data_IF_095654056567
#
_entry.id   IF_095654056567
#
_cell.length_a   1.000
_cell.length_b   1.000
_cell.length_c   1.000
_cell.angle_alpha   90.00
_cell.angle_beta   90.00
_cell.angle_gamma   90.00
#
_symmetry.space_group_name_H-M   'P 1'
#
loop_
_entity.id
_entity.type
_entity.pdbx_description
1 polymer ?
#
# COMPACT_ATOMS: atom_id res chain seq x y z
N UNK A 1 -11.95 38.69 102.35
CA UNK A 1 -12.13 37.47 102.50
C UNK A 1 -13.39 37.03 101.24
N UNK A 2 -12.31 35.54 101.04
CA UNK A 2 -13.54 34.79 100.02
C UNK A 2 -13.77 35.28 98.74
N UNK A 3 -12.86 34.55 97.87
CA UNK A 3 -13.29 35.17 96.36
C UNK A 3 -14.08 33.14 95.94
N UNK A 4 -15.02 33.09 95.44
CA UNK A 4 -15.66 31.65 95.04
C UNK A 4 -16.90 32.59 94.39
N UNK A 5 -16.93 31.54 92.60
CA UNK A 5 -17.93 31.29 92.16
C UNK A 5 -18.46 31.58 91.02
N UNK A 6 -18.72 31.13 89.80
CA UNK A 6 -19.40 31.12 89.06
C UNK A 6 -19.12 32.83 87.57
N UNK A 7 -19.21 31.59 86.76
CA UNK A 7 -19.29 32.04 85.07
C UNK A 7 -19.96 30.86 84.47
N UNK A 8 -21.13 31.14 83.81
CA UNK A 8 -21.88 30.59 83.42
C UNK A 8 -21.89 29.79 82.24
N UNK A 9 -22.27 28.57 82.19
CA UNK A 9 -22.31 27.98 80.56
C UNK A 9 -23.06 28.53 79.48
N UNK A 10 -22.23 28.31 78.20
CA UNK A 10 -23.25 28.36 77.30
C UNK A 10 -22.90 27.43 76.20
N UNK A 11 -23.30 26.26 75.48
CA UNK A 11 -23.55 25.99 74.21
C UNK A 11 -22.34 25.30 73.51
N UNK A 12 -23.24 23.95 73.14
CA UNK A 12 -22.21 22.49 72.68
C UNK A 12 -21.55 23.08 71.26
N UNK A 13 -20.45 22.79 70.54
CA UNK A 13 -19.97 22.37 69.74
C UNK A 13 -20.84 21.95 68.86
N UNK A 14 -21.04 21.78 67.49
CA UNK A 14 -20.22 20.63 66.64
C UNK A 14 -20.62 21.07 64.92
N UNK A 15 -19.82 21.93 63.86
CA UNK A 15 -19.90 22.25 62.83
C UNK A 15 -19.52 20.85 61.87
N UNK A 16 -19.61 20.25 61.41
CA UNK A 16 -18.22 19.22 61.04
C UNK A 16 -18.97 20.03 59.27
N UNK A 17 -17.74 20.50 58.96
CA UNK A 17 -17.65 21.54 57.48
C UNK A 17 -17.41 20.15 56.45
N UNK A 18 -18.01 19.73 55.47
CA UNK A 18 -17.97 19.01 54.60
C UNK A 18 -17.15 19.68 53.28
N UNK A 19 -15.91 19.28 53.20
CA UNK A 19 -15.04 19.58 51.72
C UNK A 19 -15.91 19.51 50.86
N UNK A 20 -16.59 20.15 49.89
CA UNK A 20 -16.47 19.64 48.76
C UNK A 20 -15.71 19.95 47.37
N UNK A 21 -15.29 19.10 47.23
CA UNK A 21 -13.82 19.49 46.04
C UNK A 21 -14.29 19.42 44.78
N UNK A 22 -14.40 20.42 43.87
CA UNK A 22 -14.21 20.30 42.28
C UNK A 22 -13.77 19.38 41.88
N UNK A 23 -14.22 18.74 41.45
CA UNK A 23 -13.83 17.63 39.70
C UNK A 23 -14.21 17.74 38.93
N UNK A 24 -12.90 18.98 38.22
CA UNK A 24 -12.85 19.47 36.86
C UNK A 24 -12.34 18.03 36.29
N UNK A 25 -13.78 17.56 35.50
CA UNK A 25 -13.55 17.01 34.62
C UNK A 25 -12.84 16.99 33.04
N UNK A 26 -11.41 17.17 33.21
CA UNK A 26 -10.64 17.78 32.07
C UNK A 26 -10.97 16.18 30.73
N UNK A 27 -11.83 16.98 29.75
CA UNK A 27 -11.87 16.07 28.63
C UNK A 27 -10.73 16.33 27.95
N UNK A 28 -9.86 14.88 27.81
CA UNK A 28 -8.71 15.25 27.25
C UNK A 28 -9.21 15.06 25.70
N UNK A 29 -9.14 15.78 24.77
CA UNK A 29 -8.99 15.67 23.31
C UNK A 29 -7.84 15.31 22.97
N UNK A 30 -8.26 14.32 22.76
CA UNK A 30 -7.12 13.05 21.83
C UNK A 30 -7.67 13.29 20.61
N UNK A 31 -6.69 14.22 20.21
CA UNK A 31 -6.07 14.26 18.67
C UNK A 31 -5.35 12.92 18.23
N UNK A 32 -6.76 12.00 17.16
CA UNK A 32 -6.22 10.97 16.94
C UNK A 32 -5.42 11.40 16.07
N UNK A 33 -4.45 11.13 15.73
CA UNK A 33 -3.07 11.26 14.44
C UNK A 33 -3.55 10.04 13.35
N UNK A 34 -4.82 10.31 12.84
CA UNK A 34 -5.04 9.08 11.98
C UNK A 34 -3.80 9.06 10.89
N UNK A 35 -2.67 8.34 11.07
CA UNK A 35 -1.55 7.53 10.42
C UNK A 35 -2.87 7.62 9.11
N UNK A 36 -2.69 8.21 7.87
CA UNK A 36 -3.46 8.13 6.88
C UNK A 36 -2.40 7.27 5.77
N UNK A 37 -2.35 5.69 5.34
CA UNK A 37 -1.51 5.23 5.12
C UNK A 37 -0.72 6.05 4.09
N UNK A 38 0.67 5.63 4.18
CA UNK A 38 1.49 6.50 2.89
C UNK A 38 0.94 6.29 1.86
N UNK A 39 0.65 7.62 1.50
CA UNK A 39 0.17 7.54 0.17
C UNK A 39 1.41 6.84 -1.00
N UNK A 40 1.67 5.44 -1.73
CA UNK A 40 2.99 5.30 -2.06
C UNK A 40 2.89 6.18 -3.49
N UNK A 41 4.08 6.80 -3.66
CA UNK A 41 4.70 8.04 -4.27
C UNK A 41 4.90 7.62 -5.31
N UNK A 42 4.18 7.31 -6.54
CA UNK A 42 4.83 6.75 -7.84
C UNK A 42 5.58 7.95 -8.77
N UNK A 43 6.19 7.73 -9.40
CA UNK A 43 7.37 8.67 -10.54
C UNK A 43 7.69 7.74 -11.52
N UNK A 44 8.12 8.63 -12.41
CA UNK A 44 8.91 7.90 -13.65
C UNK A 44 10.27 7.13 -13.14
N UNK A 45 11.01 8.14 -11.98
CA UNK A 45 11.95 7.22 -11.46
C UNK A 45 11.69 5.83 -10.79
N UNK A 46 10.39 5.46 -10.41
CA UNK A 46 10.09 4.07 -10.01
C UNK A 46 10.53 3.22 -10.63
N UNK A 47 10.59 3.00 -11.93
CA UNK A 47 10.48 2.84 -12.96
C UNK A 47 12.12 2.45 -13.89
N UNK A 48 13.47 2.17 -13.29
CA UNK A 48 14.20 1.97 -13.35
C UNK A 48 14.17 0.54 -15.07
N UNK A 49 15.48 0.51 -14.53
CA UNK A 49 16.12 -0.95 -15.46
C UNK A 49 15.51 -2.05 -14.95
N UNK A 50 14.82 -2.98 -15.33
CA UNK A 50 13.67 -4.28 -15.23
C UNK A 50 14.47 -5.11 -14.58
N UNK A 51 15.72 -4.94 -15.30
CA UNK A 51 16.90 -6.62 -15.30
C UNK A 51 17.04 -6.07 -13.43
N UNK A 52 17.52 -5.02 -12.77
CA UNK A 52 18.19 -4.96 -11.46
C UNK A 52 16.86 -5.32 -10.74
N UNK A 53 15.88 -5.80 -10.74
CA UNK A 53 14.65 -6.63 -9.86
C UNK A 53 14.50 -7.99 -10.13
N UNK A 54 14.81 -8.64 -8.98
CA UNK A 54 14.69 -10.41 -8.70
C UNK A 54 13.70 -10.64 -9.65
N UNK A 55 13.48 -11.86 -10.04
CA UNK A 55 13.05 -12.45 -11.36
C UNK A 55 11.99 -13.65 -10.26
N UNK A 56 10.58 -14.35 -10.50
CA UNK A 56 10.10 -15.28 -10.53
C UNK A 56 8.96 -15.36 -11.68
N UNK A 57 9.47 -16.70 -12.35
CA UNK A 57 9.04 -17.01 -13.92
C UNK A 57 9.77 -15.73 -14.84
N UNK A 58 8.86 -15.20 -15.36
CA UNK A 58 8.85 -14.09 -16.12
C UNK A 58 8.75 -12.61 -15.31
N UNK A 59 8.32 -12.78 -14.43
CA UNK A 59 7.24 -11.09 -13.80
C UNK A 59 8.97 -11.24 -13.20
N UNK A 60 8.57 -10.00 -12.91
CA UNK A 60 10.04 -9.17 -12.54
C UNK A 60 9.06 -8.10 -10.78
N UNK A 61 9.72 -8.01 -9.96
CA UNK A 61 9.31 -8.11 -8.93
C UNK A 61 10.04 -6.74 -7.63
N UNK A 62 9.37 -5.95 -7.43
CA UNK A 62 10.03 -4.98 -6.69
C UNK A 62 9.39 -4.43 -5.36
N UNK A 63 10.10 -4.03 -4.60
CA UNK A 63 9.52 -3.88 -3.18
C UNK A 63 10.45 -2.97 -2.43
N UNK A 64 10.50 -2.11 -1.75
CA UNK A 64 11.34 -1.11 -0.80
C UNK A 64 12.04 -1.47 0.02
N UNK A 65 11.01 -2.24 1.06
CA UNK A 65 11.14 -3.21 1.39
C UNK A 65 11.41 -4.66 1.95
N UNK A 66 12.46 -5.23 2.12
CA UNK A 66 13.04 -6.59 1.81
C UNK A 66 12.18 -7.52 2.05
N UNK A 67 11.09 -7.61 3.62
CA UNK A 67 10.00 -8.91 3.88
C UNK A 67 8.99 -8.19 3.31
N UNK A 68 8.97 -7.66 2.60
CA UNK A 68 7.85 -7.65 1.80
C UNK A 68 8.31 -7.86 0.33
N UNK A 69 9.26 -7.71 0.04
CA UNK A 69 9.55 -8.18 -1.40
C UNK A 69 9.47 -9.80 -1.34
N UNK A 70 9.86 -10.23 -0.16
CA UNK A 70 10.02 -11.67 -0.14
C UNK A 70 8.91 -12.20 -0.65
N UNK A 71 8.14 -11.38 0.40
CA UNK A 71 6.57 -12.30 0.27
C UNK A 71 5.59 -12.15 -0.67
N UNK A 72 5.83 -11.23 -1.58
CA UNK A 72 5.55 -10.57 -2.53
C UNK A 72 5.83 -11.91 -3.87
N UNK A 73 7.37 -11.94 -3.86
CA UNK A 73 7.54 -13.17 -4.37
C UNK A 73 7.48 -14.62 -4.37
N UNK A 74 7.17 -14.50 -2.33
CA UNK A 74 6.45 -16.05 -2.21
C UNK A 74 4.90 -16.15 -2.77
N UNK A 75 4.00 -15.19 -2.27
CA UNK A 75 2.67 -15.40 -3.00
C UNK A 75 2.69 -15.15 -4.59
N UNK A 76 3.87 -14.36 -5.58
CA UNK A 76 3.47 -15.14 -6.87
C UNK A 76 4.01 -16.53 -7.41
N UNK A 77 5.04 -16.99 -6.62
CA UNK A 77 5.43 -18.29 -6.58
C UNK A 77 4.30 -19.49 -6.44
N UNK A 78 3.68 -19.07 -5.36
CA UNK A 78 2.59 -20.00 -4.53
C UNK A 78 1.39 -20.05 -5.41
N UNK A 79 1.26 -18.78 -5.93
CA UNK A 79 -0.28 -19.12 -6.85
C UNK A 79 -1.44 -19.68 -6.57
N UNK A 80 -1.39 -18.97 -5.21
CA UNK A 80 -2.99 -19.23 -4.35
C UNK A 80 -3.98 -18.27 -4.50
N UNK A 81 -5.18 -18.83 -4.85
CA UNK A 81 -5.81 -17.98 -4.90
C UNK A 81 -6.11 -16.97 -2.87
N UNK A 82 -6.90 -15.93 -3.29
CA UNK A 82 -7.00 -15.25 -1.78
C UNK A 82 -6.10 -14.73 -1.14
N UNK A 83 -4.65 -14.58 -1.42
CA UNK A 83 -3.70 -13.85 -1.35
C UNK A 83 -3.66 -12.49 -1.93
N UNK A 84 -3.33 -11.93 -0.95
CA UNK A 84 -2.98 -10.30 -1.60
C UNK A 84 -1.40 -9.82 -1.44
N UNK A 85 -1.10 -9.02 -2.46
CA UNK A 85 0.58 -8.63 -2.48
C UNK A 85 0.53 -7.77 -1.80
N UNK A 86 1.75 -7.18 -0.98
CA UNK A 86 1.80 -6.02 0.13
C UNK A 86 1.64 -4.72 -0.70
N UNK A 87 0.88 -3.82 0.20
CA UNK A 87 1.23 -2.20 -0.55
C UNK A 87 2.80 -2.47 -0.59
N UNK A 88 2.94 -1.50 -1.99
CA UNK A 88 4.09 -0.91 -2.14
C UNK A 88 4.49 -1.67 -3.43
N UNK A 89 4.00 -3.22 -3.43
CA UNK A 89 4.97 -4.09 -4.46
C UNK A 89 4.80 -3.10 -6.16
N UNK A 90 5.96 -3.67 -6.57
CA UNK A 90 5.45 -3.33 -8.11
C UNK A 90 5.78 -4.52 -9.12
N UNK A 91 5.48 -5.09 -10.28
CA UNK A 91 5.34 -5.69 -10.97
C UNK A 91 5.36 -5.28 -12.56
N UNK A 92 6.50 -5.86 -13.04
CA UNK A 92 6.60 -5.90 -14.91
C UNK A 92 6.56 -7.13 -15.23
N UNK A 93 6.18 -7.61 -16.53
CA UNK A 93 6.30 -8.40 -17.38
C UNK A 93 7.24 -8.21 -18.10
N UNK A 94 7.16 -6.97 -19.02
CA UNK A 94 7.49 -6.05 -19.96
C UNK A 94 7.86 -4.86 -19.37
N UNK A 95 9.33 -4.09 -20.22
CA UNK A 95 9.18 -3.12 -20.06
C UNK A 95 8.34 -1.99 -19.66
N UNK A 96 7.59 -2.08 -21.09
CA UNK A 96 6.48 -0.43 -20.96
C UNK A 96 4.76 -0.70 -20.22
N UNK A 97 5.30 -1.83 -19.51
CA UNK A 97 3.82 -1.51 -18.65
C UNK A 97 4.23 -2.19 -17.24
N UNK A 98 3.50 -1.78 -16.24
CA UNK A 98 3.70 -1.84 -15.21
C UNK A 98 2.01 -2.16 -13.93
N UNK A 99 2.54 -2.72 -12.87
CA UNK A 99 1.49 -2.12 -11.86
C UNK A 99 2.39 -2.22 -10.59
N UNK A 100 1.17 -0.79 -9.78
CA UNK A 100 1.98 -1.07 -8.60
C UNK A 100 0.50 -0.89 -7.45
N UNK A 101 0.86 -1.72 -6.46
CA UNK A 101 -0.30 -1.99 -5.04
C UNK A 101 -0.36 -1.09 -4.43
N UNK A 102 -1.37 -0.16 -4.15
CA UNK A 102 -1.87 1.02 -3.30
C UNK A 102 -2.68 0.30 -2.02
N UNK A 103 -3.13 0.92 -1.11
CA UNK A 103 -4.31 0.58 -0.66
C UNK A 103 -5.26 0.11 -1.33
N UNK A 104 -6.25 -0.89 -0.54
CA UNK A 104 -7.31 -0.85 -1.98
C UNK A 104 -8.27 -0.08 -2.01
N UNK A 105 -8.81 1.10 -0.97
CA UNK A 105 -9.21 2.14 -1.15
C UNK A 105 -8.98 3.49 -2.67
N UNK A 106 -7.86 3.19 -2.52
CA UNK A 106 -7.14 3.92 -3.74
C UNK A 106 -7.68 3.67 -4.89
N UNK A 107 -7.38 2.50 -5.21
CA UNK A 107 -8.16 1.79 -6.85
C UNK A 107 -9.40 0.48 -6.53
N UNK A 108 -10.53 0.49 -5.97
CA UNK A 108 -11.24 -0.01 -5.44
C UNK A 108 -11.58 -1.42 -6.43
N UNK A 109 -11.93 -1.01 -7.63
CA UNK A 109 -12.00 -2.11 -8.75
C UNK A 109 -11.28 -3.10 -8.83
N UNK A 110 -10.28 -2.70 -8.75
CA UNK A 110 -8.56 -3.55 -8.84
C UNK A 110 -7.73 -3.76 -7.54
N UNK A 111 -9.10 -3.71 -6.18
CA UNK A 111 -8.06 -4.46 -5.34
C UNK A 111 -6.85 -3.21 -4.82
N UNK A 112 -6.67 -2.06 -5.19
CA UNK A 112 -5.89 -1.43 -5.05
C UNK A 112 -4.55 -1.22 -5.98
N UNK A 113 -4.49 -2.20 -7.43
CA UNK A 113 -3.64 -2.06 -8.04
C UNK A 113 -4.02 -0.98 -8.94
N UNK A 114 -2.64 -0.10 -9.14
CA UNK A 114 -3.01 0.89 -10.24
C UNK A 114 -2.11 0.40 -11.62
N UNK A 115 -2.43 0.35 -12.98
CA UNK A 115 -1.74 0.11 -13.63
C UNK A 115 -1.19 0.93 -14.86
N UNK A 116 0.18 1.16 -14.77
CA UNK A 116 1.18 1.81 -15.72
C UNK A 116 1.02 1.50 -17.16
N UNK A 117 1.24 2.45 -18.23
CA UNK A 117 1.58 2.71 -19.68
C UNK A 117 2.94 3.06 -19.95
N UNK A 118 4.24 2.72 -20.40
CA UNK A 118 5.07 3.21 -19.79
C UNK A 118 6.00 3.49 -21.45
N UNK A 119 6.68 4.76 -21.53
CA UNK A 119 7.29 5.03 -22.69
C UNK A 119 8.81 4.71 -22.36
N UNK A 120 9.44 3.93 -22.76
CA UNK A 120 11.05 3.69 -22.29
C UNK A 120 11.76 4.46 -23.43
N UNK A 121 12.88 4.53 -22.93
CA UNK A 121 14.34 5.29 -23.21
C UNK A 121 15.62 5.06 -22.88
N UNK A 122 16.71 5.13 -23.08
CA UNK A 122 17.82 4.90 -22.50
C UNK A 122 17.69 6.23 -21.40
N UNK A 123 17.05 7.38 -21.57
CA UNK A 123 17.20 8.75 -20.81
C UNK A 123 16.01 7.86 -19.64
N UNK A 124 15.89 7.15 -19.55
CA UNK A 124 14.67 6.52 -18.74
C UNK A 124 13.18 6.30 -18.97
N UNK A 125 11.91 6.35 -17.86
CA UNK A 125 10.59 6.29 -18.26
C UNK A 125 9.68 7.66 -18.19
N UNK A 126 8.96 7.47 -19.37
CA UNK A 126 7.53 8.78 -18.85
C UNK A 126 6.90 7.59 -18.68
N UNK A 127 5.81 8.43 -18.22
CA UNK A 127 4.73 7.69 -17.31
C UNK A 127 3.36 8.17 -19.25
N UNK A 128 2.98 7.45 -19.59
CA UNK A 128 2.36 7.61 -20.76
C UNK A 128 0.76 7.75 -20.31
N UNK A 129 0.60 7.05 -19.26
CA UNK A 129 -1.33 6.84 -18.76
C UNK A 129 -1.27 5.68 -17.70
N UNK A 130 -1.89 6.27 -16.73
CA UNK A 130 -1.86 5.96 -15.11
C UNK A 130 -3.42 5.57 -14.48
N UNK A 131 -3.49 4.48 -13.99
CA UNK A 131 -5.03 4.30 -13.26
C UNK A 131 -5.37 2.80 -13.29
N UNK A 132 -6.62 2.62 -13.04
CA UNK A 132 -7.38 1.46 -13.20
C UNK A 132 -7.97 1.47 -14.59
N UNK A 133 -8.29 2.38 -15.32
CA UNK A 133 -8.60 2.73 -17.06
C UNK A 133 -7.61 2.36 -18.47
N UNK A 134 -5.88 2.45 -17.72
CA UNK A 134 -5.24 2.67 -18.82
C UNK A 134 -5.39 1.03 -20.04
N UNK A 135 -5.01 2.13 -20.90
CA UNK A 135 -5.48 1.36 -22.71
C UNK A 135 -4.23 0.66 -22.68
N UNK A 136 -4.02 -0.72 -23.00
CA UNK A 136 -2.73 -1.59 -23.74
C UNK A 136 -2.97 -1.23 -25.32
N UNK A 137 -2.28 -0.27 -25.61
CA UNK A 137 -2.24 -0.21 -27.30
C UNK A 137 -2.15 -0.74 -28.28
N UNK A 138 -1.51 -2.35 -27.81
CA UNK A 138 -1.17 -3.18 -28.82
C UNK A 138 -2.30 -4.27 -28.60
N UNK A 139 -3.21 -3.93 -27.85
CA UNK A 139 -4.30 -4.75 -27.75
C UNK A 139 -5.94 -4.47 -27.83
N UNK A 140 -5.68 -2.94 -27.95
CA UNK A 140 -6.89 -1.96 -27.67
C UNK A 140 -7.72 -2.28 -26.43
N UNK A 141 -7.77 -2.91 -25.68
CA UNK A 141 -8.04 -3.00 -24.34
C UNK A 141 -7.24 -3.05 -22.81
N UNK A 142 -8.18 -2.11 -21.99
CA UNK A 142 -7.95 -1.79 -20.68
C UNK A 142 -6.83 -2.70 -19.93
N UNK A 143 -5.96 -2.64 -19.11
CA UNK A 143 -5.33 -3.50 -18.51
C UNK A 143 -6.36 -4.37 -17.42
N UNK A 144 -7.22 -3.59 -17.11
CA UNK A 144 -8.12 -4.38 -16.03
C UNK A 144 -8.44 -5.31 -16.81
N UNK A 145 -9.13 -5.18 -17.88
CA UNK A 145 -9.95 -6.06 -18.45
C UNK A 145 -8.97 -7.44 -18.90
N UNK A 146 -8.08 -7.11 -18.88
CA UNK A 146 -6.82 -9.24 -19.23
C UNK A 146 -6.98 -9.07 -17.80
N UNK A 147 -6.76 -8.39 -16.38
CA UNK A 147 -6.41 -9.21 -15.40
C UNK A 147 -7.24 -9.37 -14.72
N UNK A 148 -9.10 -9.01 -14.72
CA UNK A 148 -9.96 -9.24 -14.76
C UNK A 148 -10.24 -10.72 -13.81
N UNK A 149 -9.89 -11.41 -14.86
CA UNK A 149 -10.33 -13.19 -14.64
C UNK A 149 -9.18 -13.43 -13.36
N UNK A 150 -8.42 -12.98 -12.93
CA UNK A 150 -6.89 -13.12 -11.73
C UNK A 150 -7.81 -11.98 -10.34
N UNK A 151 -8.66 -11.85 -10.64
CA UNK A 151 -9.67 -11.41 -9.46
C UNK A 151 -9.65 -12.58 -8.12
N UNK A 152 -9.21 -13.37 -8.18
CA UNK A 152 -9.13 -14.29 -6.86
C UNK A 152 -7.64 -14.18 -6.33
N UNK A 153 -7.09 -13.85 -7.55
CA UNK A 153 -5.26 -14.01 -7.47
C UNK A 153 -5.44 -12.80 -7.41
N UNK A 154 -5.73 -11.58 -6.51
CA UNK A 154 -5.51 -10.38 -6.27
C UNK A 154 -4.79 -9.69 -8.11
N UNK A 155 -6.04 -9.85 -8.81
CA UNK A 155 -5.76 -9.75 -9.83
C UNK A 155 -4.42 -9.56 -10.21
N UNK A 156 -3.47 -10.22 -9.94
CA UNK A 156 -2.60 -10.85 -10.88
C UNK A 156 -2.14 -12.21 -11.31
N UNK A 157 -2.21 -12.47 -12.69
CA UNK A 157 -2.33 -13.13 -13.77
C UNK A 157 -1.12 -14.10 -13.90
N UNK A 158 -1.65 -15.41 -14.03
CA UNK A 158 -0.47 -16.15 -14.63
C UNK A 158 -0.93 -17.20 -15.48
N UNK A 159 -0.23 -18.45 -16.02
CA UNK A 159 -0.68 -19.63 -16.60
C UNK A 159 -1.84 -20.69 -15.72
N UNK A 160 -2.79 -20.92 -16.38
CA UNK A 160 -3.96 -21.52 -15.38
C UNK A 160 -4.50 -20.68 -14.67
N UNK A 161 -4.49 -19.39 -14.31
CA UNK A 161 -5.07 -18.63 -13.16
C UNK A 161 -5.81 -17.18 -13.49
N UNK A 162 -6.00 -16.97 -14.97
CA UNK A 162 -6.54 -15.85 -15.31
C UNK A 162 -6.31 -15.10 -16.32
N UNK A 163 -4.74 -15.12 -17.02
CA UNK A 163 -4.74 -14.18 -17.65
C UNK A 163 -5.32 -13.98 -19.07
N UNK A 164 -5.96 -13.36 -19.70
CA UNK A 164 -5.72 -13.11 -21.32
C UNK A 164 -5.13 -13.28 -21.61
N UNK A 165 -4.55 -14.06 -22.78
CA UNK A 165 -3.69 -14.45 -23.79
C UNK A 165 -2.94 -12.96 -24.47
N UNK A 166 -1.82 -12.97 -24.14
CA UNK A 166 -0.81 -12.29 -24.70
C UNK A 166 -0.17 -12.23 -25.75
N UNK A 167 0.15 -11.50 -26.95
CA UNK A 167 0.93 -11.60 -28.12
C UNK A 167 2.13 -11.99 -27.99
N UNK A 168 2.85 -12.56 -26.84
CA UNK A 168 4.06 -12.78 -26.74
C UNK A 168 4.22 -14.05 -25.93
N UNK A 169 5.19 -15.18 -26.52
CA UNK A 169 5.25 -16.15 -25.16
C UNK A 169 6.10 -15.83 -24.26
N UNK A 170 7.06 -16.37 -23.38
CA UNK A 170 7.51 -16.98 -22.70
C UNK A 170 9.19 -16.37 -23.23
N UNK A 171 9.49 -16.79 -24.19
CA UNK A 171 10.83 -16.52 -24.88
C UNK A 171 10.81 -15.07 -25.28
N UNK A 172 9.78 -14.98 -26.04
CA UNK A 172 9.64 -12.94 -25.89
C UNK A 172 9.89 -11.99 -25.00
N UNK A 173 8.93 -12.29 -24.27
CA UNK A 173 8.85 -11.81 -23.11
C UNK A 173 10.56 -11.55 -22.58
N UNK A 174 11.36 -12.32 -22.25
CA UNK A 174 12.95 -12.77 -21.55
C UNK A 174 13.26 -11.86 -22.84
N UNK A 175 13.21 -11.78 -24.30
CA UNK A 175 13.61 -10.87 -25.17
C UNK A 175 13.04 -9.47 -24.48
N UNK A 176 12.07 -9.19 -25.10
CA UNK A 176 11.86 -7.63 -24.75
C UNK A 176 12.28 -7.37 -23.12
N UNK A 177 12.79 -8.02 -22.29
CA UNK A 177 13.32 -7.37 -20.58
C UNK A 177 14.81 -7.22 -21.13
N UNK A 178 15.67 -7.93 -21.56
CA UNK A 178 16.81 -7.86 -21.85
C UNK A 178 17.30 -6.59 -22.89
N UNK A 179 16.32 -6.51 -23.89
CA UNK A 179 15.96 -5.29 -24.45
C UNK A 179 15.81 -3.78 -24.17
N UNK A 180 15.21 -4.10 -22.33
CA UNK A 180 15.00 -2.72 -22.05
C UNK A 180 16.48 -1.05 -22.31
N UNK A 181 15.88 -0.57 -22.92
CA UNK A 181 16.75 0.72 -23.09
C UNK A 181 16.83 1.34 -21.53
N UNK A 182 16.56 1.16 -20.60
CA UNK A 182 17.02 1.86 -19.31
C UNK A 182 18.26 0.73 -18.51
N UNK A 183 18.22 -0.54 -19.47
CA UNK A 183 19.15 -1.60 -19.06
C UNK A 183 20.15 -1.51 -19.88
N UNK A 184 21.44 -0.32 -19.56
CA UNK A 184 22.40 -0.32 -20.10
C UNK A 184 23.78 -1.55 -19.50
N UNK A 185 23.88 -2.09 -20.44
CA UNK A 185 25.31 -2.88 -20.38
C UNK A 185 26.26 -2.61 -19.56
N UNK A 186 26.65 -2.22 -18.54
CA UNK A 186 27.64 -2.16 -17.68
C UNK A 186 28.85 -2.87 -17.91
#
# INVERSE_FOLDING_TARGET
MAAVMRHALVGRLSARVVKRGLLAAGLGFCMVYSASADDIAVSEQTFGCILDWPKVRNTRIKHADPKKLNEAMRIFRDSKPDREYPVGTILQLVPFEAMVKHPREKFPRTNGWEFFALDVSEAGTRIRDRGDNVVNLAQGRTCLSCHQPAARFDFVCEKGHGCAPIPFDDQKIGELQRADARCVKK
#
